data_IF_507630884429
#
_entry.id   IF_507630884429
#
_cell.length_a   1.000
_cell.length_b   1.000
_cell.length_c   1.000
_cell.angle_alpha   90.00
_cell.angle_beta   90.00
_cell.angle_gamma   90.00
#
_symmetry.space_group_name_H-M   'P 1'
#
loop_
_entity.id
_entity.type
_entity.pdbx_description
1 polymer ?
#
# COMPACT_ATOMS: atom_id res chain seq x y z
N UNK A 1 14.90 8.34 24.32
CA UNK A 1 14.23 9.21 23.77
C UNK A 1 14.11 8.61 22.37
N UNK A 2 13.16 7.46 22.00
CA UNK A 2 12.67 7.10 20.91
C UNK A 2 11.83 8.32 20.12
N UNK A 3 12.44 9.25 18.87
CA UNK A 3 11.77 10.38 18.04
C UNK A 3 10.22 9.64 17.41
N UNK A 4 9.09 10.09 17.80
CA UNK A 4 8.40 9.28 17.18
C UNK A 4 8.78 9.62 15.83
N UNK A 5 8.74 8.73 14.85
CA UNK A 5 8.46 8.67 13.51
C UNK A 5 6.96 8.75 13.17
N UNK A 6 6.14 10.56 13.12
CA UNK A 6 4.87 10.27 12.71
C UNK A 6 5.15 10.23 10.90
N UNK A 7 4.94 9.59 10.39
CA UNK A 7 4.57 9.39 9.19
C UNK A 7 3.29 9.63 8.97
N UNK A 8 3.21 11.37 7.74
CA UNK A 8 1.38 11.24 7.89
C UNK A 8 0.69 10.22 6.86
N UNK A 9 1.20 9.38 6.00
CA UNK A 9 0.73 8.21 5.56
C UNK A 9 -0.20 7.16 6.52
N UNK A 10 -1.66 6.64 6.13
CA UNK A 10 -2.29 6.01 6.76
C UNK A 10 -1.38 4.26 7.42
N UNK A 11 -1.03 3.69 6.57
CA UNK A 11 0.66 2.60 6.82
C UNK A 11 1.64 3.09 5.96
N UNK A 12 2.74 2.51 7.39
CA UNK A 12 4.39 2.64 7.03
C UNK A 12 4.56 1.23 7.34
N UNK A 13 5.76 0.53 5.99
CA UNK A 13 6.02 -0.39 6.12
C UNK A 13 7.78 -0.12 6.41
N UNK A 14 8.21 -1.17 7.46
CA UNK A 14 9.98 -0.79 7.59
C UNK A 14 10.45 -2.62 7.17
N UNK A 15 11.84 -2.39 6.59
CA UNK A 15 12.04 -3.82 6.39
C UNK A 15 12.72 -3.85 7.86
N UNK A 16 13.88 -5.42 7.71
CA UNK A 16 14.33 -5.49 8.99
C UNK A 16 15.36 -4.82 9.41
N UNK A 17 15.84 -3.90 8.61
CA UNK A 17 16.66 -3.12 9.22
C UNK A 17 16.33 -1.73 9.73
N UNK A 18 14.92 -1.87 10.07
CA UNK A 18 14.15 -0.64 10.01
C UNK A 18 14.03 0.89 9.23
N UNK A 19 14.67 0.39 8.03
CA UNK A 19 14.37 2.04 6.87
C UNK A 19 12.84 1.10 6.05
N UNK A 20 12.29 2.65 6.15
CA UNK A 20 11.24 3.10 5.89
C UNK A 20 11.43 2.59 3.99
N UNK A 21 10.01 1.67 3.72
CA UNK A 21 10.37 0.96 2.35
C UNK A 21 9.31 0.88 1.69
N UNK A 22 8.07 1.47 1.99
CA UNK A 22 6.63 1.09 1.81
C UNK A 22 5.84 2.35 2.23
N UNK A 23 5.45 2.86 1.82
CA UNK A 23 4.69 4.00 2.42
C UNK A 23 2.69 3.42 1.64
N UNK A 24 1.69 3.75 2.63
CA UNK A 24 1.06 3.46 1.79
C UNK A 24 -0.69 4.34 2.45
N UNK A 25 -1.16 4.71 1.44
CA UNK A 25 -2.17 5.50 1.57
C UNK A 25 -3.85 4.60 1.02
N UNK A 26 -4.39 4.63 2.12
CA UNK A 26 -6.15 4.19 1.52
C UNK A 26 -7.38 5.10 1.14
N UNK A 27 -7.88 4.48 0.80
CA UNK A 27 -9.16 5.54 0.40
C UNK A 27 -10.09 4.36 -0.43
N UNK A 28 -10.96 5.02 0.32
CA UNK A 28 -12.34 4.29 -0.53
C UNK A 28 -13.28 4.40 -1.80
N UNK A 29 -12.56 5.27 -1.87
CA UNK A 29 -13.59 5.59 -3.47
C UNK A 29 -13.58 4.32 -4.41
N UNK A 30 -14.28 4.27 -5.77
CA UNK A 30 -14.21 3.49 -6.29
C UNK A 30 -13.81 3.98 -8.01
N UNK A 31 -13.48 2.93 -8.43
CA UNK A 31 -13.38 3.16 -9.95
C UNK A 31 -12.57 4.55 -10.50
N UNK A 32 -12.02 4.76 -9.51
CA UNK A 32 -10.45 5.81 -9.54
C UNK A 32 -9.78 5.89 -10.83
N UNK A 33 -9.92 6.54 -11.64
CA UNK A 33 -8.87 6.46 -12.81
C UNK A 33 -6.95 6.53 -12.18
N UNK A 34 -6.37 6.69 -13.38
CA UNK A 34 -4.72 6.33 -13.17
C UNK A 34 -4.11 7.98 -13.42
N UNK A 35 -5.05 9.11 -13.77
CA UNK A 35 -4.76 10.24 -13.90
C UNK A 35 -5.37 11.16 -12.87
N UNK A 36 -6.26 10.29 -12.16
CA UNK A 36 -6.58 10.77 -10.32
C UNK A 36 -5.46 10.58 -9.78
N UNK A 37 -4.86 9.43 -9.55
CA UNK A 37 -4.00 8.79 -8.80
C UNK A 37 -2.66 9.45 -8.63
N UNK A 38 -2.57 9.75 -10.13
CA UNK A 38 -0.80 10.77 -10.28
C UNK A 38 -0.87 11.90 -9.51
N UNK A 39 -2.49 12.99 -9.90
CA UNK A 39 -2.37 14.16 -9.67
C UNK A 39 -2.59 14.07 -7.98
N UNK A 40 -3.04 13.02 -7.37
CA UNK A 40 -3.41 13.20 -5.70
C UNK A 40 -2.21 12.54 -5.05
N UNK A 41 -1.10 11.77 -5.94
CA UNK A 41 0.36 11.49 -5.63
C UNK A 41 0.81 12.80 -5.60
N UNK A 42 1.27 13.59 -6.55
CA UNK A 42 1.50 14.86 -6.47
C UNK A 42 0.91 16.03 -5.12
N UNK A 43 -0.29 15.89 -5.19
CA UNK A 43 -0.92 17.01 -4.36
C UNK A 43 -0.66 16.42 -2.73
N UNK A 44 -0.01 15.05 -1.86
CA UNK A 44 0.56 15.22 -0.98
C UNK A 44 1.36 15.20 -0.62
N UNK A 45 2.28 14.69 -1.86
CA UNK A 45 3.85 14.85 -2.10
C UNK A 45 4.70 16.50 -1.98
N UNK A 46 3.50 17.45 -2.32
CA UNK A 46 4.04 18.45 -2.42
C UNK A 46 3.96 19.41 -1.00
N UNK A 47 3.15 18.43 -0.59
CA UNK A 47 2.66 19.03 1.10
C UNK A 47 4.33 19.66 2.09
N UNK A 48 5.50 18.15 1.37
CA UNK A 48 6.42 18.40 2.07
C UNK A 48 6.06 17.56 3.88
N UNK A 49 5.24 16.54 3.82
CA UNK A 49 4.94 16.25 5.48
C UNK A 49 5.27 14.79 5.37
N UNK A 50 5.13 14.34 4.04
CA UNK A 50 4.72 12.97 4.21
C UNK A 50 6.49 12.37 3.44
N UNK A 51 6.37 11.15 4.67
CA UNK A 51 8.10 10.13 4.51
C UNK A 51 8.55 9.78 3.01
N UNK A 52 9.32 10.30 2.58
CA UNK A 52 9.53 9.60 1.63
C UNK A 52 9.88 7.95 1.25
N UNK A 53 9.42 6.94 0.88
CA UNK A 53 10.05 5.81 0.63
C UNK A 53 9.69 5.36 -1.09
N UNK A 54 11.12 4.06 -0.98
CA UNK A 54 11.06 3.31 -2.83
C UNK A 54 9.67 3.19 -3.14
N UNK A 55 8.81 2.89 -2.58
CA UNK A 55 7.56 2.58 -2.73
C UNK A 55 6.65 3.25 -2.19
N UNK A 56 5.56 3.51 -2.99
CA UNK A 56 4.33 3.91 -2.63
C UNK A 56 3.51 3.62 -3.46
N UNK A 57 1.98 3.17 -2.20
CA UNK A 57 0.98 2.29 -2.48
C UNK A 57 -0.59 2.73 -2.15
N UNK A 58 -1.17 3.86 -3.28
CA UNK A 58 -2.48 4.48 -3.31
C UNK A 58 -3.68 2.46 -3.32
N UNK A 59 -4.55 2.36 -2.39
CA UNK A 59 -4.89 1.83 -1.97
C UNK A 59 -6.45 1.97 -2.44
N UNK A 60 -7.24 1.38 -3.26
CA UNK A 60 -9.16 1.65 -3.22
C UNK A 60 -9.27 0.26 -3.17
N UNK A 61 -11.12 0.19 -3.25
CA UNK A 61 -11.71 -1.23 -2.81
C UNK A 61 -11.17 -2.27 -3.91
N UNK A 62 -11.12 -1.72 -5.36
CA UNK A 62 -11.25 -2.24 -6.72
C UNK A 62 -10.02 -1.67 -7.71
N UNK A 63 -8.95 -0.81 -7.44
CA UNK A 63 -7.87 -0.62 -7.78
C UNK A 63 -6.61 -0.27 -6.70
N UNK A 64 -5.38 -0.64 -7.46
CA UNK A 64 -4.20 -0.58 -6.42
C UNK A 64 -3.18 0.14 -7.38
N UNK A 65 -2.30 1.03 -6.64
CA UNK A 65 -1.56 1.90 -7.81
C UNK A 65 0.11 2.09 -7.18
N UNK A 66 0.60 1.46 -8.00
CA UNK A 66 2.06 1.44 -7.12
C UNK A 66 3.28 2.20 -7.98
N UNK A 67 3.65 3.10 -7.50
CA UNK A 67 5.12 3.63 -7.48
C UNK A 67 6.30 2.94 -7.35
N UNK A 68 7.23 2.70 -7.95
CA UNK A 68 8.61 1.69 -7.41
C UNK A 68 9.10 3.02 -8.06
N UNK A 69 10.64 2.74 -7.25
CA UNK A 69 12.30 3.86 -7.29
C UNK A 69 11.52 5.28 -7.41
N UNK A 70 10.81 5.48 -6.79
CA UNK A 70 10.49 6.86 -6.69
C UNK A 70 10.59 7.44 -5.62
N UNK A 71 12.13 8.08 -5.57
CA UNK A 71 12.65 8.82 -4.12
C UNK A 71 12.09 10.30 -3.83
N UNK A 72 10.42 10.48 -3.92
CA UNK A 72 9.65 11.50 -3.59
C UNK A 72 10.25 12.41 -4.73
N UNK A 73 10.54 12.26 -5.98
CA UNK A 73 10.25 13.13 -7.35
C UNK A 73 8.85 13.73 -7.04
N UNK A 74 8.84 14.82 -7.01
CA UNK A 74 8.02 15.67 -7.40
C UNK A 74 7.43 16.30 -9.36
N UNK A 75 7.12 15.27 -9.77
CA UNK A 75 6.65 15.06 -10.77
C UNK A 75 5.63 14.24 -11.03
N UNK A 76 4.56 14.75 -11.81
CA UNK A 76 3.57 13.98 -12.68
C UNK A 76 3.59 12.55 -12.93
N UNK A 77 4.59 11.65 -12.66
CA UNK A 77 4.57 9.99 -12.62
C UNK A 77 3.78 9.37 -12.56
N UNK A 78 3.20 9.06 -13.56
CA UNK A 78 2.09 7.40 -13.75
C UNK A 78 2.64 6.46 -12.71
N UNK A 79 1.46 6.07 -12.06
CA UNK A 79 1.68 4.85 -11.29
C UNK A 79 2.54 3.78 -12.18
N UNK A 80 3.28 2.62 -11.94
CA UNK A 80 4.28 1.77 -12.46
C UNK A 80 3.40 0.39 -12.96
N UNK A 81 2.56 0.08 -11.79
CA UNK A 81 1.67 -0.44 -11.73
C UNK A 81 0.03 -0.35 -11.36
N UNK A 82 -0.66 -0.66 -12.03
CA UNK A 82 -2.06 -0.32 -12.02
C UNK A 82 -2.75 -1.52 -11.96
N UNK A 83 -3.26 -2.17 -10.63
CA UNK A 83 -3.74 -4.07 -10.50
C UNK A 83 -5.24 -3.73 -9.83
N UNK A 84 -6.33 -4.65 -10.23
CA UNK A 84 -7.60 -4.96 -10.36
C UNK A 84 -7.76 -5.34 -8.95
N UNK A 85 -8.01 -5.06 -7.78
CA UNK A 85 -8.02 -4.94 -6.44
C UNK A 85 -8.82 -6.39 -5.97
N UNK A 86 -10.24 -6.56 -6.77
CA UNK A 86 -11.28 -7.12 -6.48
C UNK A 86 -10.75 -8.73 -6.09
N UNK A 87 -9.70 -9.57 -7.19
CA UNK A 87 -9.30 -10.93 -6.60
C UNK A 87 -8.87 -10.80 -5.47
N UNK A 88 -8.24 -9.91 -5.24
CA UNK A 88 -7.11 -9.58 -3.97
C UNK A 88 -7.99 -9.23 -2.81
N UNK A 89 -8.87 -8.46 -2.60
CA UNK A 89 -9.98 -8.32 -1.91
C UNK A 89 -10.96 -8.90 -1.36
N UNK A 90 -11.51 -9.78 -2.42
CA UNK A 90 -12.64 -10.64 -2.57
C UNK A 90 -12.94 -11.57 -1.23
N UNK A 91 -11.71 -12.20 -0.55
CA UNK A 91 -11.75 -13.14 0.32
C UNK A 91 -11.80 -12.52 1.53
N UNK A 92 -11.50 -10.94 2.10
CA UNK A 92 -11.67 -10.28 2.59
C UNK A 92 -13.10 -9.34 2.82
N UNK A 93 -13.76 -9.35 1.84
CA UNK A 93 -14.82 -8.86 2.12
C UNK A 93 -16.07 -10.29 1.83
N UNK A 94 -15.70 -11.19 1.97
CA UNK A 94 -16.96 -12.30 1.99
C UNK A 94 -16.91 -12.88 3.02
N UNK A 95 -15.70 -12.84 3.67
CA UNK A 95 -15.70 -13.14 5.38
C UNK A 95 -16.30 -11.93 6.14
N UNK A 96 -16.39 -10.42 6.08
CA UNK A 96 -16.71 -9.84 6.49
C UNK A 96 -18.15 -9.70 6.11
N UNK A 97 -18.75 -10.12 5.33
CA UNK A 97 -19.73 -9.55 4.72
C UNK A 97 -20.30 -8.38 4.11
N UNK A 98 -18.75 -7.38 3.92
CA UNK A 98 -19.49 -6.69 3.80
C UNK A 98 -19.24 -6.18 2.41
N UNK A 99 -19.32 -4.90 1.50
CA UNK A 99 -19.32 -5.17 -0.09
C UNK A 99 -18.55 -4.10 -0.13
N UNK A 100 -17.81 -4.27 -1.52
CA UNK A 100 -16.40 -2.74 -1.46
C UNK A 100 -17.37 -1.51 -1.83
N UNK A 101 -18.64 -1.39 -1.96
CA UNK A 101 -19.38 -0.14 -2.19
C UNK A 101 -19.74 0.77 -0.60
N UNK A 102 -19.58 0.34 0.22
CA UNK A 102 -20.13 0.29 0.93
C UNK A 102 -18.57 0.53 2.52
N UNK A 103 -17.39 0.32 1.99
CA UNK A 103 -16.47 0.16 3.11
C UNK A 103 -16.50 1.42 3.45
N UNK A 104 -15.73 1.53 4.75
CA UNK A 104 -15.37 2.85 5.31
C UNK A 104 -13.46 3.03 4.78
N UNK A 105 -12.46 4.12 4.86
CA UNK A 105 -11.46 3.73 4.53
C UNK A 105 -11.16 3.60 6.02
N UNK A 106 -11.85 3.79 7.29
CA UNK A 106 -11.22 2.84 7.78
C UNK A 106 -10.90 1.29 8.12
N UNK A 107 -11.87 1.02 7.50
CA UNK A 107 -12.33 -0.88 7.46
C UNK A 107 -11.45 -1.46 6.49
N UNK A 108 -11.44 -0.52 5.46
CA UNK A 108 -10.57 -0.77 4.35
C UNK A 108 -9.07 -0.76 5.00
N UNK A 109 -8.97 0.40 5.39
CA UNK A 109 -7.23 0.06 6.27
C UNK A 109 -6.60 -1.33 6.90
N UNK A 110 -7.88 -1.86 8.11
CA UNK A 110 -8.22 -3.25 8.57
C UNK A 110 -7.62 -4.10 7.31
N UNK A 111 -8.53 -3.81 6.59
CA UNK A 111 -8.12 -4.91 5.25
C UNK A 111 -6.51 -5.38 4.72
N UNK A 112 -6.46 -3.77 4.14
CA UNK A 112 -5.20 -3.85 3.61
C UNK A 112 -3.98 -4.18 4.56
N UNK A 113 -4.10 -3.67 5.95
CA UNK A 113 -2.79 -4.30 7.20
C UNK A 113 -2.79 -5.83 7.21
N UNK A 114 -3.97 -6.52 7.17
CA UNK A 114 -4.43 -8.05 7.28
C UNK A 114 -3.77 -8.55 5.74
N UNK A 115 -4.04 -8.26 4.94
CA UNK A 115 -3.28 -8.75 3.39
C UNK A 115 -1.83 -8.54 3.60
N UNK A 116 -1.53 -6.83 3.97
CA UNK A 116 -0.23 -6.69 3.62
C UNK A 116 0.88 -7.90 4.85
N UNK A 117 0.08 -7.85 5.80
CA UNK A 117 0.50 -8.83 7.02
C UNK A 117 0.65 -10.07 6.60
N UNK A 118 0.02 -10.87 5.64
CA UNK A 118 0.11 -12.01 5.08
C UNK A 118 0.75 -12.20 4.20
N UNK A 119 1.54 -11.12 2.89
CA UNK A 119 2.21 -10.80 1.92
C UNK A 119 3.86 -10.77 2.47
N UNK A 120 4.03 -9.89 4.08
CA UNK A 120 5.29 -9.94 5.01
C UNK A 120 5.66 -11.05 4.61
N UNK A 121 4.56 -11.75 5.94
CA UNK A 121 5.02 -12.92 6.67
C UNK A 121 4.74 -14.61 6.06
N UNK A 122 4.25 -14.21 4.35
CA UNK A 122 4.63 -15.35 3.99
C UNK A 122 5.43 -16.18 3.64
N UNK A 123 5.79 -17.47 3.60
CA UNK A 123 7.12 -18.67 3.73
C UNK A 123 7.23 -18.72 1.99
N UNK A 124 5.99 -18.56 1.43
CA UNK A 124 6.67 -18.63 -0.14
C UNK A 124 5.94 -17.35 -0.96
N UNK A 125 6.66 -16.78 -2.02
CA UNK A 125 6.22 -15.45 -2.58
C UNK A 125 5.02 -16.19 -3.22
N UNK A 126 4.04 -15.04 -3.55
CA UNK A 126 2.54 -15.37 -4.76
C UNK A 126 3.14 -16.38 -5.59
N UNK A 127 2.32 -17.60 -5.99
CA UNK A 127 2.12 -17.80 -7.19
C UNK A 127 2.11 -16.59 -8.58
N UNK A 128 3.58 -16.39 -9.41
CA UNK A 128 3.38 -15.60 -10.65
C UNK A 128 2.37 -15.94 -11.73
N UNK A 129 2.13 -17.55 -11.61
CA UNK A 129 0.60 -17.61 -12.16
C UNK A 129 -0.41 -16.46 -11.86
N UNK A 130 -0.43 -16.44 -10.67
CA UNK A 130 -1.70 -15.63 -10.52
C UNK A 130 -1.75 -14.07 -10.46
N UNK A 131 -2.18 -13.91 -11.37
CA UNK A 131 -1.95 -12.72 -11.95
C UNK A 131 -2.60 -11.07 -11.29
N UNK A 132 -3.10 -11.72 -9.94
CA UNK A 132 -3.59 -10.79 -9.04
C UNK A 132 -2.05 -10.28 -7.98
N UNK A 133 -1.18 -11.52 -8.09
CA UNK A 133 -0.23 -11.26 -7.33
C UNK A 133 1.49 -11.29 -7.81
N UNK A 134 1.46 -11.33 -9.12
CA UNK A 134 2.45 -11.46 -9.90
C UNK A 134 3.42 -10.05 -9.80
N UNK A 135 2.64 -8.78 -9.51
CA UNK A 135 3.15 -7.60 -9.94
C UNK A 135 4.10 -7.62 -8.34
N UNK A 136 3.85 -7.87 -7.38
CA UNK A 136 4.06 -7.58 -5.99
C UNK A 136 5.71 -8.63 -6.14
N UNK A 137 6.04 -9.55 -7.13
CA UNK A 137 7.11 -10.19 -7.24
C UNK A 137 8.07 -9.23 -8.24
N UNK A 138 7.54 -8.93 -9.58
CA UNK A 138 8.17 -8.16 -10.67
C UNK A 138 8.51 -6.79 -10.25
N UNK A 139 7.88 -6.40 -9.35
CA UNK A 139 7.57 -5.06 -8.64
C UNK A 139 9.27 -5.15 -7.90
N UNK A 140 9.69 -6.12 -7.14
CA UNK A 140 10.69 -6.60 -6.15
C UNK A 140 9.92 -5.92 -5.09
N UNK A 141 8.91 -5.45 -4.66
CA UNK A 141 7.78 -5.32 -3.78
C UNK A 141 7.73 -6.50 -2.65
N UNK A 142 7.55 -7.27 -3.22
CA UNK A 142 7.83 -9.11 -1.84
C UNK A 142 8.81 -8.86 -0.88
N UNK A 143 9.94 -8.76 -1.57
CA UNK A 143 11.13 -9.09 -1.20
C UNK A 143 11.21 -7.92 -0.25
N UNK A 144 11.17 -6.28 -0.75
CA UNK A 144 11.72 -5.41 0.35
C UNK A 144 10.67 -5.38 1.34
N UNK A 145 9.26 -5.71 1.60
CA UNK A 145 9.12 -5.97 2.37
C UNK A 145 8.92 -7.30 3.66
N UNK A 146 9.22 -8.68 3.01
CA UNK A 146 9.27 -9.88 3.57
C UNK A 146 9.80 -9.21 5.01
N UNK A 147 9.61 -10.37 5.91
CA UNK A 147 9.58 -10.18 7.49
C UNK A 147 9.66 -8.67 7.94
N UNK A 148 9.50 -7.30 7.29
CA UNK A 148 9.43 -5.93 7.71
C UNK A 148 8.14 -6.26 9.07
N UNK A 149 8.09 -5.13 9.17
CA UNK A 149 6.80 -4.27 10.66
C UNK A 149 6.33 -3.07 9.91
N UNK A 150 5.14 -2.63 10.59
CA UNK A 150 4.25 -1.77 10.36
C UNK A 150 4.62 -1.16 11.51
N UNK A 151 5.05 0.10 11.33
CA UNK A 151 4.99 1.30 12.00
C UNK A 151 4.26 1.13 13.67
N UNK A 152 4.58 0.84 14.42
CA UNK A 152 4.27 0.66 15.71
C UNK A 152 3.60 1.59 16.40
N UNK A 153 2.49 1.88 16.19
CA UNK A 153 2.01 2.52 17.75
C UNK A 153 2.18 1.91 18.94
N UNK A 154 3.04 2.39 19.37
CA UNK A 154 2.84 1.57 21.25
C UNK A 154 2.15 2.39 21.58
N UNK A 155 1.14 1.92 21.87
CA UNK A 155 0.13 2.43 23.14
C UNK A 155 0.77 1.77 24.53
N UNK A 156 1.13 3.39 24.77
CA UNK A 156 1.41 3.15 26.24
C UNK A 156 0.66 2.95 27.32
#
# INVERSE_FOLDING_TARGET
MYAQRNDSWDLSIYNRELQLVLAVEVKSQLDITKEWATKFRRNILAHGVFALAPYLLIIFPDKLYLWTNDNGVLSEKEPTYTVDARPIFRPYFEQSGITANQISSENLEIIVTSWLAKVMYSSKPPNLDDESHGWLVDSGLYNAIAGGSFNREAVA
#
